data_IF_129162458845
#
_entry.id   IF_129162458845
#
_cell.length_a   1.000
_cell.length_b   1.000
_cell.length_c   1.000
_cell.angle_alpha   90.00
_cell.angle_beta   90.00
_cell.angle_gamma   90.00
#
_symmetry.space_group_name_H-M   'P 1'
#
loop_
_entity.id
_entity.type
_entity.pdbx_description
1 polymer ?
#
# COMPACT_ATOMS: atom_id res chain seq x y z
N UNK A 1 -32.64 -22.51 23.73
CA UNK A 1 -31.27 -22.34 24.10
C UNK A 1 -30.24 -21.64 24.08
N UNK A 2 -29.97 -20.42 24.61
CA UNK A 2 -28.50 -19.56 24.83
C UNK A 2 -27.61 -19.29 25.65
N UNK A 3 -26.41 -18.97 24.83
CA UNK A 3 -25.44 -19.05 24.75
C UNK A 3 -24.94 -17.70 25.19
N UNK A 4 -24.15 -17.21 26.14
CA UNK A 4 -23.34 -15.69 26.50
C UNK A 4 -22.04 -15.63 26.34
N UNK A 5 -21.38 -15.01 25.59
CA UNK A 5 -20.21 -14.81 25.38
C UNK A 5 -19.74 -13.18 25.72
N UNK A 6 -18.86 -13.63 26.57
CA UNK A 6 -18.42 -11.77 26.54
C UNK A 6 -16.69 -11.66 26.19
N UNK A 7 -16.62 -10.66 25.25
CA UNK A 7 -15.42 -10.48 24.93
C UNK A 7 -15.06 -8.87 24.88
N UNK A 8 -13.98 -8.64 25.06
CA UNK A 8 -13.05 -7.81 25.09
C UNK A 8 -12.24 -7.40 23.76
N UNK A 9 -11.98 -5.68 23.41
CA UNK A 9 -10.86 -5.35 22.26
C UNK A 9 -10.82 -6.11 21.14
N UNK A 10 -11.88 -6.53 20.66
CA UNK A 10 -12.68 -6.64 19.24
C UNK A 10 -12.61 -5.85 18.69
N UNK A 11 -11.24 -6.26 17.60
CA UNK A 11 -11.30 -5.07 16.09
C UNK A 11 -12.55 -5.38 15.34
N UNK A 12 -12.94 -4.30 15.04
CA UNK A 12 -14.74 -3.75 14.12
C UNK A 12 -13.80 -3.76 12.78
N UNK A 13 -12.97 -3.75 11.95
CA UNK A 13 -12.48 -3.24 10.48
C UNK A 13 -11.69 -4.26 10.05
N UNK A 14 -11.62 -4.35 8.50
CA UNK A 14 -11.15 -5.14 8.05
C UNK A 14 -9.84 -4.30 7.21
N UNK A 15 -8.77 -5.19 6.51
CA UNK A 15 -8.01 -4.29 5.84
C UNK A 15 -7.52 -5.02 4.22
N UNK A 16 -8.57 -6.66 4.36
CA UNK A 16 -8.01 -7.95 3.23
C UNK A 16 -9.41 -7.37 2.35
N UNK A 17 -8.85 -7.33 0.51
CA UNK A 17 -10.00 -7.53 -0.20
C UNK A 17 -10.01 -8.74 -0.09
N UNK A 18 -11.53 -9.12 -1.01
CA UNK A 18 -12.13 -10.33 -1.09
C UNK A 18 -12.73 -10.95 0.10
N UNK A 19 -13.14 -12.18 -0.10
CA UNK A 19 -14.06 -12.55 1.32
C UNK A 19 -13.08 -13.82 1.87
N UNK A 20 -13.68 -13.96 3.10
CA UNK A 20 -13.54 -15.05 3.90
C UNK A 20 -14.26 -16.19 3.73
N UNK A 21 -15.46 -16.19 3.11
CA UNK A 21 -15.94 -17.59 2.69
C UNK A 21 -16.05 -18.05 1.82
N UNK A 22 -14.98 -18.06 1.20
CA UNK A 22 -14.38 -18.37 -0.34
C UNK A 22 -13.02 -19.50 0.03
N UNK A 23 -12.16 -20.19 -0.89
CA UNK A 23 -10.94 -20.56 -1.53
C UNK A 23 -9.82 -19.34 -1.27
N UNK A 24 -8.78 -19.99 -0.37
CA UNK A 24 -8.01 -18.27 -0.60
C UNK A 24 -7.32 -18.32 -1.87
N UNK A 25 -6.85 -17.36 -2.40
CA UNK A 25 -6.40 -17.28 -3.89
C UNK A 25 -4.70 -17.66 -3.35
N UNK A 26 -4.30 -18.07 -4.48
CA UNK A 26 -2.63 -18.52 -4.12
C UNK A 26 -1.38 -17.65 -3.54
N UNK A 27 -1.89 -16.12 -4.62
CA UNK A 27 -1.09 -15.13 -3.57
C UNK A 27 -1.38 -14.90 -2.52
N UNK A 28 -2.40 -15.17 -1.72
CA UNK A 28 -3.54 -14.66 -0.42
C UNK A 28 -4.04 -13.72 -1.20
N UNK A 29 -4.84 -12.61 0.18
CA UNK A 29 -5.79 -11.59 0.16
C UNK A 29 -5.06 -10.28 -0.06
N UNK A 30 -5.69 -9.50 -1.39
CA UNK A 30 -5.12 -8.25 -1.20
C UNK A 30 -5.17 -7.23 -0.24
N UNK A 31 -3.86 -6.89 0.31
CA UNK A 31 -4.14 -6.19 1.67
C UNK A 31 -4.32 -4.92 0.82
N UNK A 32 -5.27 -3.66 1.88
CA UNK A 32 -5.97 -2.77 0.98
C UNK A 32 -5.98 -1.73 2.44
N UNK A 33 -4.79 -1.81 3.27
CA UNK A 33 -4.94 -0.63 4.44
C UNK A 33 -3.88 0.23 4.47
N UNK A 34 -3.20 0.54 3.33
CA UNK A 34 -2.08 1.53 3.07
C UNK A 34 -2.78 2.67 3.21
N UNK A 35 -1.94 3.84 3.65
CA UNK A 35 -2.57 4.87 3.45
C UNK A 35 -2.83 5.92 2.49
N UNK A 36 -2.39 5.44 0.59
CA UNK A 36 -2.61 5.62 -0.30
C UNK A 36 -3.96 4.65 -0.63
N UNK A 37 -4.83 3.76 -0.44
CA UNK A 37 -5.57 2.88 -0.51
C UNK A 37 -6.65 3.10 0.20
N UNK A 38 -6.46 3.50 1.57
CA UNK A 38 -7.42 3.96 2.52
C UNK A 38 -7.65 5.49 2.29
N UNK A 39 -7.37 6.08 0.99
CA UNK A 39 -8.13 7.36 0.70
C UNK A 39 -9.50 7.00 -0.05
N UNK A 40 -9.23 6.15 -0.43
CA UNK A 40 -10.71 5.18 -1.06
C UNK A 40 -11.42 5.03 -0.09
N UNK A 41 -13.04 5.74 0.10
CA UNK A 41 -13.82 5.26 1.02
C UNK A 41 -14.25 3.36 1.48
N UNK A 42 -14.29 3.28 -0.01
CA UNK A 42 -14.57 1.66 0.14
C UNK A 42 -13.55 0.70 0.35
N UNK A 43 -12.28 1.07 0.89
CA UNK A 43 -11.27 0.62 1.07
C UNK A 43 -11.09 0.88 2.76
N UNK A 44 -12.07 1.73 3.65
CA UNK A 44 -12.48 1.62 4.86
C UNK A 44 -13.55 0.75 5.66
N UNK A 45 -13.07 -0.86 5.60
CA UNK A 45 -14.32 -1.63 6.24
C UNK A 45 -14.39 -1.71 7.35
N UNK A 46 -15.61 -0.98 7.91
CA UNK A 46 -15.67 -0.78 9.18
C UNK A 46 -16.76 -3.16 9.33
N UNK A 47 -16.59 -3.03 10.19
CA UNK A 47 -17.65 -4.90 10.27
C UNK A 47 -18.32 -4.72 12.16
N UNK A 48 -19.55 -5.16 11.63
CA UNK A 48 -20.24 -5.57 12.88
C UNK A 48 -20.55 -7.36 12.79
N UNK A 49 -20.78 -7.55 13.88
CA UNK A 49 -21.35 -9.49 14.08
C UNK A 49 -22.22 -9.47 13.35
N UNK A 50 -22.11 -10.44 12.49
CA UNK A 50 -23.11 -10.76 10.97
C UNK A 50 -23.40 -12.39 11.93
N UNK A 51 -24.20 -12.99 11.05
CA UNK A 51 -24.79 -14.27 11.24
C UNK A 51 -23.51 -15.69 11.14
N UNK A 52 -22.52 -15.17 10.31
CA UNK A 52 -21.07 -15.92 9.75
C UNK A 52 -20.25 -15.79 10.97
N UNK A 53 -20.11 -14.72 11.65
CA UNK A 53 -19.68 -14.43 12.82
C UNK A 53 -19.89 -15.41 13.95
N UNK A 54 -21.04 -15.45 14.25
CA UNK A 54 -21.73 -16.33 15.38
C UNK A 54 -21.89 -17.78 14.66
N UNK A 55 -22.16 -18.31 13.24
CA UNK A 55 -21.83 -18.96 13.03
C UNK A 55 -20.06 -19.95 13.29
N UNK A 56 -19.21 -19.16 12.57
CA UNK A 56 -17.91 -19.20 13.16
C UNK A 56 -17.61 -19.61 14.46
N UNK A 57 -18.36 -18.90 15.22
CA UNK A 57 -17.52 -19.39 16.92
C UNK A 57 -18.67 -20.57 17.06
N UNK A 58 -19.87 -20.53 16.59
CA UNK A 58 -20.69 -22.21 17.55
C UNK A 58 -19.90 -23.42 16.39
N UNK A 59 -19.56 -23.40 15.29
CA UNK A 59 -18.84 -24.57 14.66
C UNK A 59 -17.23 -24.34 15.74
N UNK A 60 -16.59 -23.58 15.98
CA UNK A 60 -15.86 -23.13 16.66
C UNK A 60 -16.01 -23.77 17.92
N UNK A 61 -17.08 -23.50 18.87
CA UNK A 61 -16.99 -24.19 20.03
C UNK A 61 -17.72 -25.85 20.15
N UNK A 62 -17.89 -26.44 18.92
CA UNK A 62 -18.18 -27.99 19.13
C UNK A 62 -16.87 -28.46 18.65
N UNK A 63 -15.79 -27.84 18.56
CA UNK A 63 -14.20 -28.22 17.79
C UNK A 63 -14.17 -27.96 16.15
N UNK A 64 -15.10 -27.84 15.58
CA UNK A 64 -14.26 -27.46 14.03
C UNK A 64 -13.12 -26.93 13.29
N UNK A 65 -12.32 -27.60 13.51
CA UNK A 65 -11.09 -26.91 12.81
C UNK A 65 -10.89 -26.48 11.03
N UNK A 66 -12.09 -26.94 10.67
CA UNK A 66 -12.21 -26.06 9.01
C UNK A 66 -13.08 -25.13 9.35
N UNK A 67 -12.53 -24.24 7.82
CA UNK A 67 -12.93 -22.74 7.70
C UNK A 67 -14.62 -23.22 7.53
N UNK A 68 -15.10 -21.93 7.95
CA UNK A 68 -16.92 -21.55 7.93
C UNK A 68 -17.33 -22.31 6.80
N UNK A 69 -16.59 -21.71 5.60
CA UNK A 69 -17.34 -22.28 4.21
C UNK A 69 -17.27 -23.71 3.87
N UNK A 70 -15.81 -24.23 4.40
CA UNK A 70 -15.69 -25.50 4.24
C UNK A 70 -16.96 -26.13 4.86
N UNK A 71 -17.28 -25.79 6.26
CA UNK A 71 -17.88 -26.45 6.97
C UNK A 71 -19.14 -26.57 6.53
N UNK A 72 -19.77 -25.32 5.85
CA UNK A 72 -21.42 -25.66 5.39
C UNK A 72 -21.11 -25.98 4.34
N UNK A 73 -20.22 -26.29 3.37
CA UNK A 73 -20.22 -27.59 2.23
C UNK A 73 -20.04 -27.98 2.48
N UNK A 74 -19.95 -29.02 3.58
CA UNK A 74 -19.85 -30.59 4.08
C UNK A 74 -21.20 -31.11 3.81
N UNK A 75 -21.68 -32.40 3.51
CA UNK A 75 -22.92 -33.22 3.33
C UNK A 75 -23.40 -33.34 5.03
N UNK A 76 -22.15 -33.26 5.77
CA UNK A 76 -22.62 -33.55 7.32
C UNK A 76 -22.47 -32.36 8.30
N UNK A 77 -23.06 -31.71 7.73
CA UNK A 77 -22.63 -30.25 8.14
C UNK A 77 -23.70 -29.87 9.47
N UNK A 78 -23.18 -29.80 10.70
CA UNK A 78 -23.97 -30.00 12.31
C UNK A 78 -25.05 -29.09 11.92
N UNK A 79 -24.93 -28.09 11.75
CA UNK A 79 -25.71 -26.26 11.79
C UNK A 79 -26.59 -26.67 11.08
N UNK A 80 -26.96 -27.29 9.79
CA UNK A 80 -27.42 -26.92 8.69
C UNK A 80 -28.68 -26.74 9.01
N UNK A 81 -29.62 -27.75 9.92
CA UNK A 81 -30.70 -27.37 10.06
C UNK A 81 -31.26 -26.36 11.22
N UNK A 82 -29.86 -26.07 11.71
CA UNK A 82 -30.24 -24.73 12.95
C UNK A 82 -30.01 -23.71 12.82
N UNK A 83 -28.65 -23.68 11.67
CA UNK A 83 -28.34 -22.05 11.30
C UNK A 83 -30.00 -21.55 10.70
N UNK A 84 -30.85 -21.66 10.39
CA UNK A 84 -31.77 -20.86 10.18
C UNK A 84 -32.80 -20.26 11.79
N UNK A 85 -32.51 -21.21 12.52
CA UNK A 85 -33.04 -20.55 13.88
C UNK A 85 -32.07 -20.18 14.85
N UNK A 86 -30.81 -19.31 14.19
CA UNK A 86 -30.37 -18.76 15.22
C UNK A 86 -30.25 -16.80 15.52
N UNK A 87 -30.69 -16.53 16.22
CA UNK A 87 -30.82 -15.50 16.31
C UNK A 87 -29.65 -14.81 17.12
N UNK A 88 -29.35 -13.67 17.35
CA UNK A 88 -28.01 -12.94 17.98
C UNK A 88 -28.69 -11.48 18.68
N UNK A 89 -27.81 -10.94 19.50
CA UNK A 89 -28.06 -9.54 20.54
C UNK A 89 -26.50 -9.41 20.23
N UNK A 90 -25.56 -8.25 19.74
CA UNK A 90 -24.74 -7.75 19.94
C UNK A 90 -24.44 -6.77 21.27
N UNK A 91 -24.85 -6.59 22.77
CA UNK A 91 -24.77 -5.84 23.62
C UNK A 91 -23.90 -4.77 23.76
N UNK A 92 -22.93 -4.07 22.87
CA UNK A 92 -21.72 -3.19 23.07
C UNK A 92 -21.61 -2.54 24.27
N UNK A 93 -20.85 -2.69 24.73
CA UNK A 93 -20.69 -2.01 26.49
C UNK A 93 -19.58 -0.79 26.05
N UNK A 94 -18.82 -0.94 25.81
CA UNK A 94 -17.62 -0.28 25.13
C UNK A 94 -17.46 0.10 24.22
N UNK A 95 -16.86 0.98 23.62
CA UNK A 95 -16.24 1.52 22.02
C UNK A 95 -15.54 2.31 21.73
N UNK A 96 -14.10 1.84 21.49
CA UNK A 96 -13.15 2.28 21.70
C UNK A 96 -12.56 3.03 20.13
N UNK A 97 -12.23 4.18 20.05
CA UNK A 97 -11.92 4.60 18.56
C UNK A 97 -9.94 5.27 18.66
N UNK A 98 -9.23 4.07 18.19
CA UNK A 98 -7.76 4.16 18.46
C UNK A 98 -7.15 4.15 17.08
N UNK A 99 -6.01 5.22 17.52
CA UNK A 99 -5.24 4.66 16.03
C UNK A 99 -4.37 3.76 16.45
N UNK A 100 -4.23 2.61 16.02
CA UNK A 100 -3.51 1.53 15.86
C UNK A 100 -2.18 1.59 14.71
N UNK A 101 -1.04 1.10 14.74
CA UNK A 101 -0.33 0.94 13.63
C UNK A 101 -0.83 -0.91 13.07
N UNK A 102 -0.51 -0.34 11.59
CA UNK A 102 -0.93 -1.89 11.35
C UNK A 102 0.30 -2.05 10.06
N UNK A 103 0.64 -2.97 10.37
CA UNK A 103 1.80 -4.28 8.77
C UNK A 103 1.47 -4.44 7.79
N UNK A 104 2.20 -3.22 6.73
CA UNK A 104 1.81 -3.88 5.41
C UNK A 104 2.79 -4.50 4.73
N UNK A 105 2.43 -5.72 4.71
CA UNK A 105 2.92 -7.16 4.09
C UNK A 105 3.00 -7.24 2.49
N UNK A 106 2.59 -5.98 1.56
CA UNK A 106 3.14 -6.54 0.29
C UNK A 106 4.51 -5.91 -0.63
N UNK A 107 5.17 -5.59 0.67
CA UNK A 107 6.64 -5.23 0.59
C UNK A 107 7.04 -4.27 -0.34
N UNK A 108 6.03 -3.24 -0.66
CA UNK A 108 6.24 -1.71 -1.24
C UNK A 108 7.46 -1.18 -0.49
N UNK A 109 7.95 -0.10 -1.29
CA UNK A 109 9.44 0.95 -0.92
C UNK A 109 8.74 2.55 -0.68
N UNK A 110 9.64 2.74 0.26
CA UNK A 110 9.59 4.22 0.36
C UNK A 110 9.83 4.45 -1.21
N UNK A 111 9.02 6.05 -1.34
CA UNK A 111 9.32 6.64 -2.37
C UNK A 111 10.54 7.55 -2.43
N UNK A 112 10.66 8.56 -0.94
CA UNK A 112 11.44 9.52 -1.16
C UNK A 112 12.83 8.75 0.04
N UNK A 113 12.61 7.63 0.85
CA UNK A 113 13.95 7.04 1.81
C UNK A 113 14.29 5.60 0.94
N UNK A 114 16.14 5.67 1.94
CA UNK A 114 16.79 4.62 1.09
C UNK A 114 17.41 4.02 2.28
N UNK A 115 18.44 2.82 2.36
CA UNK A 115 19.07 2.56 3.27
C UNK A 115 20.65 2.44 3.29
N UNK A 116 21.36 1.82 3.94
CA UNK A 116 22.69 1.56 4.12
C UNK A 116 23.37 3.01 4.17
N UNK A 117 24.50 3.24 3.26
CA UNK A 117 25.67 4.35 3.15
C UNK A 117 25.38 4.83 1.76
N UNK A 118 25.89 6.04 1.40
CA UNK A 118 26.20 6.75 0.04
C UNK A 118 27.25 5.91 -0.83
N UNK A 119 27.37 5.75 -1.83
CA UNK A 119 28.29 5.96 -2.74
C UNK A 119 28.78 6.81 -3.51
N UNK A 120 29.14 7.53 -2.88
CA UNK A 120 29.93 9.13 -3.23
C UNK A 120 31.31 8.26 -4.20
N UNK A 121 31.57 7.43 -4.10
CA UNK A 121 32.51 7.16 -4.75
C UNK A 121 32.19 6.22 -5.88
N UNK A 122 30.90 6.32 -6.13
CA UNK A 122 30.90 5.44 -8.00
C UNK A 122 31.14 6.35 -8.64
N UNK A 123 31.72 5.04 -9.75
CA UNK A 123 32.39 6.20 -11.27
C UNK A 123 31.33 7.00 -12.15
N UNK A 124 30.53 6.96 -11.91
CA UNK A 124 29.23 8.16 -12.61
C UNK A 124 29.66 9.15 -12.04
N UNK A 125 30.09 9.53 -10.88
CA UNK A 125 29.91 10.89 -10.13
C UNK A 125 32.32 10.98 -10.51
N UNK A 126 32.84 10.32 -10.34
CA UNK A 126 34.36 10.53 -10.15
C UNK A 126 34.83 10.25 -11.68
N UNK A 127 34.29 9.71 -12.93
CA UNK A 127 35.13 9.96 -14.30
C UNK A 127 35.43 11.09 -14.91
N UNK A 128 36.01 11.12 -15.94
CA UNK A 128 36.65 11.96 -16.71
C UNK A 128 35.23 12.81 -17.22
N UNK A 129 34.51 12.07 -17.74
CA UNK A 129 33.05 12.37 -18.40
C UNK A 129 32.00 12.76 -17.33
N UNK A 130 32.33 12.87 -15.86
CA UNK A 130 31.39 13.04 -14.89
C UNK A 130 30.59 15.00 -15.01
N UNK A 131 31.72 15.50 -15.03
CA UNK A 131 31.28 16.73 -14.80
C UNK A 131 30.37 17.51 -16.39
N UNK A 132 31.06 16.99 -17.47
CA UNK A 132 30.24 17.41 -18.91
C UNK A 132 28.77 16.73 -18.56
N UNK A 133 28.83 15.39 -18.16
CA UNK A 133 27.21 14.65 -18.04
C UNK A 133 26.55 15.33 -17.09
N UNK A 134 26.65 15.85 -15.46
CA UNK A 134 25.59 16.59 -14.79
C UNK A 134 26.02 17.11 -14.70
N UNK A 135 26.47 18.00 -15.28
CA UNK A 135 26.92 19.78 -15.50
C UNK A 135 25.18 19.98 -16.37
N UNK A 136 24.35 19.63 -17.14
CA UNK A 136 23.69 19.86 -17.83
C UNK A 136 22.39 20.21 -16.95
N UNK A 137 22.56 18.99 -15.94
CA UNK A 137 21.04 19.74 -14.59
C UNK A 137 21.46 20.97 -14.53
N UNK A 138 23.07 21.63 -14.22
CA UNK A 138 22.59 22.99 -14.29
C UNK A 138 22.26 24.01 -15.00
N UNK A 139 22.53 23.86 -16.49
CA UNK A 139 22.03 24.89 -17.53
C UNK A 139 20.20 25.05 -16.69
N UNK A 140 20.05 26.45 -17.15
CA UNK A 140 18.82 27.28 -16.99
C UNK A 140 18.13 26.50 -18.58
N UNK A 141 16.62 26.84 -18.65
CA UNK A 141 16.16 26.74 -19.67
C UNK A 141 16.20 26.80 -20.69
N UNK A 142 16.90 28.18 -20.91
CA UNK A 142 17.01 28.77 -22.27
C UNK A 142 18.79 27.84 -22.63
N UNK A 143 19.51 27.75 -21.93
CA UNK A 143 20.87 27.32 -22.27
C UNK A 143 20.68 25.86 -22.30
N UNK A 144 19.75 25.40 -21.54
CA UNK A 144 19.00 23.66 -21.84
C UNK A 144 19.10 23.22 -23.53
N UNK A 145 17.71 24.16 -24.11
CA UNK A 145 17.12 24.38 -25.01
C UNK A 145 18.32 24.39 -26.06
N UNK A 146 18.86 25.65 -26.26
CA UNK A 146 20.53 25.44 -27.02
C UNK A 146 20.98 24.32 -27.22
N UNK A 147 21.90 23.68 -25.95
CA UNK A 147 22.32 22.87 -25.88
C UNK A 147 21.43 21.48 -26.66
N UNK A 148 20.27 21.05 -26.18
CA UNK A 148 19.63 20.34 -26.76
C UNK A 148 19.70 20.65 -28.68
N UNK A 149 19.20 21.55 -29.13
CA UNK A 149 19.62 22.25 -30.76
C UNK A 149 20.51 22.17 -30.93
N UNK A 150 21.82 22.51 -30.62
CA UNK A 150 23.19 23.04 -31.27
C UNK A 150 24.32 22.07 -30.58
N UNK A 151 23.74 20.92 -29.63
CA UNK A 151 24.36 19.64 -29.18
C UNK A 151 26.23 20.44 -28.57
N UNK A 152 26.03 21.60 -28.38
CA UNK A 152 27.25 22.01 -27.58
C UNK A 152 27.78 21.58 -26.31
N UNK A 153 28.94 21.89 -26.26
CA UNK A 153 29.52 21.14 -24.75
C UNK A 153 29.38 21.90 -23.65
N UNK A 154 28.89 21.02 -22.91
CA UNK A 154 28.33 21.51 -21.77
C UNK A 154 29.60 22.18 -20.46
N UNK A 155 29.27 23.75 -20.25
CA UNK A 155 30.37 24.05 -19.23
C UNK A 155 29.68 24.15 -18.26
N UNK A 156 28.83 24.07 -17.93
CA UNK A 156 27.98 24.26 -16.51
C UNK A 156 28.55 23.66 -15.74
N UNK A 157 28.90 23.59 -14.41
CA UNK A 157 29.34 22.39 -13.45
C UNK A 157 28.01 22.19 -12.03
N UNK A 158 28.04 21.57 -11.81
CA UNK A 158 27.56 21.23 -10.52
C UNK A 158 27.95 19.91 -9.71
N UNK A 159 28.04 19.84 -8.39
CA UNK A 159 28.25 18.90 -7.64
C UNK A 159 28.12 17.39 -7.70
N UNK A 160 28.40 16.46 -8.24
CA UNK A 160 28.42 14.84 -8.53
C UNK A 160 28.85 14.80 -7.12
N UNK A 161 27.67 13.98 -6.36
CA UNK A 161 27.48 13.25 -5.98
C UNK A 161 25.62 13.13 -5.75
N UNK A 162 25.23 11.84 -5.43
CA UNK A 162 24.12 11.03 -5.19
C UNK A 162 23.22 11.81 -4.28
N UNK A 163 23.32 12.85 -3.42
CA UNK A 163 22.30 14.23 -2.78
C UNK A 163 22.75 15.16 -3.64
N UNK A 164 23.34 15.48 -4.37
CA UNK A 164 23.40 16.93 -4.58
C UNK A 164 22.32 16.63 -6.51
N UNK A 165 22.97 15.75 -6.77
CA UNK A 165 22.44 15.29 -8.14
C UNK A 165 20.61 15.31 -7.76
N UNK A 166 20.18 14.01 -7.08
CA UNK A 166 18.68 14.35 -6.32
C UNK A 166 18.30 14.88 -5.99
N UNK A 167 18.79 16.19 -5.12
CA UNK A 167 18.31 17.72 -4.87
C UNK A 167 17.94 17.82 -5.93
N UNK A 168 19.00 18.26 -6.96
CA UNK A 168 18.85 19.09 -8.40
C UNK A 168 17.92 18.63 -9.21
N UNK A 169 17.62 17.52 -9.20
CA UNK A 169 16.58 16.59 -9.95
C UNK A 169 14.99 16.91 -9.16
N UNK A 170 14.89 17.01 -7.83
CA UNK A 170 13.80 17.27 -6.98
C UNK A 170 13.42 19.06 -7.11
N UNK A 171 14.35 20.21 -6.95
CA UNK A 171 14.16 21.52 -7.61
C UNK A 171 13.65 21.64 -8.89
N UNK A 172 14.25 20.92 -9.78
CA UNK A 172 13.96 20.87 -11.25
C UNK A 172 12.80 20.24 -11.72
N UNK A 173 12.12 19.32 -10.72
CA UNK A 173 10.62 19.24 -10.92
C UNK A 173 9.47 19.90 -10.04
N UNK A 174 9.88 20.51 -9.52
CA UNK A 174 9.36 21.71 -8.99
C UNK A 174 8.86 22.88 -9.86
N UNK A 175 9.53 22.95 -10.71
CA UNK A 175 9.29 23.90 -12.06
C UNK A 175 8.00 24.01 -12.44
N UNK A 176 7.29 25.22 -13.05
CA UNK A 176 5.92 25.32 -13.19
C UNK A 176 6.27 25.02 -14.49
N UNK A 177 5.14 24.39 -15.49
CA UNK A 177 4.72 23.87 -16.69
C UNK A 177 5.37 24.73 -17.50
N UNK A 178 5.63 24.67 -18.42
CA UNK A 178 5.60 25.56 -19.73
C UNK A 178 5.58 25.70 -20.95
N UNK A 179 4.69 27.11 -21.71
CA UNK A 179 4.20 26.76 -22.95
C UNK A 179 5.03 26.69 -23.49
N UNK A 180 5.26 25.90 -24.79
CA UNK A 180 5.55 25.38 -25.93
C UNK A 180 5.83 26.05 -27.31
N UNK A 181 7.03 27.59 -26.88
CA UNK A 181 7.08 28.77 -28.03
C UNK A 181 8.73 28.14 -28.34
N UNK A 182 9.07 29.34 -29.15
CA UNK A 182 10.64 29.04 -29.92
C UNK A 182 11.24 28.06 -29.54
N UNK A 183 12.23 28.17 -28.67
CA UNK A 183 13.56 27.72 -28.35
C UNK A 183 13.21 26.11 -27.82
N UNK A 184 11.86 26.12 -27.07
CA UNK A 184 11.46 25.29 -26.22
C UNK A 184 10.95 24.06 -27.06
N UNK A 185 10.35 24.69 -27.93
CA UNK A 185 9.48 23.92 -28.70
C UNK A 185 10.24 23.38 -29.51
N UNK A 186 11.06 23.58 -30.54
CA UNK A 186 12.46 23.05 -30.86
C UNK A 186 13.13 21.95 -30.46
N UNK A 187 13.19 22.38 -29.03
CA UNK A 187 14.27 21.66 -28.45
C UNK A 187 13.33 20.46 -28.02
N UNK A 188 12.08 20.49 -27.75
CA UNK A 188 10.71 19.28 -27.73
C UNK A 188 10.21 18.37 -28.95
N UNK A 189 10.73 18.92 -30.00
CA UNK A 189 10.73 18.05 -30.92
C UNK A 189 11.82 17.20 -31.55
N UNK A 190 13.06 17.90 -31.39
CA UNK A 190 14.33 17.13 -31.10
C UNK A 190 14.22 15.85 -30.88
N UNK A 191 13.79 16.30 -29.37
CA UNK A 191 13.86 14.79 -28.20
C UNK A 191 12.63 14.33 -28.87
N UNK A 192 11.49 14.53 -29.06
CA UNK A 192 10.53 13.55 -29.43
C UNK A 192 10.71 12.75 -30.85
N UNK A 193 11.30 13.58 -31.61
CA UNK A 193 11.68 12.54 -32.80
C UNK A 193 12.92 11.69 -32.64
N UNK A 194 13.70 11.96 -31.42
CA UNK A 194 14.88 10.95 -30.94
C UNK A 194 14.62 9.77 -30.00
N UNK A 195 13.80 10.35 -29.27
CA UNK A 195 13.48 9.28 -28.16
C UNK A 195 11.57 9.50 -28.19
N UNK A 196 11.62 7.67 -28.61
CA UNK A 196 10.32 6.96 -28.73
C UNK A 196 9.14 7.23 -27.66
N UNK A 197 10.13 7.09 -26.16
CA UNK A 197 9.37 7.06 -25.07
C UNK A 197 8.90 8.44 -24.82
N UNK A 198 10.08 9.53 -25.09
CA UNK A 198 9.63 11.19 -24.50
C UNK A 198 8.38 11.23 -24.72
N UNK A 199 7.24 11.89 -23.78
CA UNK A 199 6.13 12.60 -23.99
C UNK A 199 6.54 14.18 -23.71
N UNK A 200 6.66 14.35 -22.03
CA UNK A 200 7.09 15.44 -22.14
C UNK A 200 5.97 16.49 -21.49
N UNK A 201 4.80 16.39 -22.25
CA UNK A 201 4.04 17.02 -21.83
C UNK A 201 2.85 16.73 -20.62
N UNK A 202 2.31 17.46 -20.06
CA UNK A 202 1.07 17.02 -18.78
C UNK A 202 0.11 17.22 -19.91
N UNK A 203 -1.49 16.94 -18.98
CA UNK A 203 -2.52 17.21 -19.68
C UNK A 203 -3.20 18.06 -20.27
N UNK A 204 -2.34 19.22 -19.89
CA UNK A 204 -3.03 21.01 -20.63
C UNK A 204 -2.28 20.84 -22.32
N UNK A 205 -1.18 19.66 -22.40
CA UNK A 205 -0.88 20.21 -23.13
C UNK A 205 0.85 20.83 -23.14
N UNK A 206 1.05 21.73 -21.70
CA UNK A 206 2.14 22.13 -21.57
C UNK A 206 3.19 21.37 -21.18
N UNK A 207 4.31 21.68 -21.79
CA UNK A 207 5.86 20.97 -21.60
C UNK A 207 6.55 21.50 -20.11
N UNK A 208 6.83 19.94 -19.75
CA UNK A 208 7.15 19.60 -18.04
C UNK A 208 8.59 19.71 -18.08
N UNK A 209 9.57 20.76 -17.31
CA UNK A 209 10.83 21.46 -17.32
C UNK A 209 11.86 19.69 -16.90
N UNK A 210 11.22 19.40 -16.04
CA UNK A 210 12.03 18.16 -15.33
C UNK A 210 12.18 16.77 -17.05
N UNK A 211 11.13 16.96 -17.72
CA UNK A 211 11.26 16.04 -18.91
C UNK A 211 12.77 16.36 -19.71
N UNK A 212 12.43 17.75 -20.13
CA UNK A 212 13.66 18.16 -20.90
C UNK A 212 14.85 17.99 -20.29
N UNK A 213 15.24 18.02 -19.23
CA UNK A 213 16.64 18.20 -18.47
C UNK A 213 16.81 16.45 -17.96
N UNK A 214 15.81 15.64 -18.28
CA UNK A 214 16.04 14.11 -17.97
C UNK A 214 16.27 13.46 -19.50
N UNK A 215 15.58 13.85 -20.48
CA UNK A 215 15.90 13.45 -21.84
C UNK A 215 17.32 14.56 -22.80
N UNK A 216 17.36 15.52 -22.18
CA UNK A 216 18.86 16.02 -22.00
C UNK A 216 19.67 15.49 -21.78
N UNK A 217 19.98 15.14 -20.78
CA UNK A 217 20.80 14.01 -19.97
C UNK A 217 21.22 12.48 -20.75
N UNK A 218 19.87 11.95 -21.32
CA UNK A 218 20.20 10.87 -22.50
C UNK A 218 20.65 11.23 -23.82
N UNK A 219 20.23 12.57 -24.38
CA UNK A 219 20.88 12.87 -25.02
C UNK A 219 22.66 12.99 -24.93
N UNK A 220 22.80 13.73 -23.94
CA UNK A 220 24.51 14.13 -23.86
C UNK A 220 25.03 12.52 -22.95
N UNK A 221 24.54 11.47 -22.75
CA UNK A 221 24.66 10.02 -22.32
C UNK A 221 25.30 9.87 -24.11
N UNK A 222 24.85 9.77 -25.13
CA UNK A 222 24.85 9.65 -26.57
C UNK A 222 26.28 10.25 -26.85
N UNK A 223 25.92 11.83 -27.02
CA UNK A 223 27.23 12.28 -27.47
C UNK A 223 28.68 12.34 -26.99
N UNK A 224 28.84 12.30 -25.47
CA UNK A 224 29.81 11.57 -24.18
C UNK A 224 30.40 10.45 -25.26
N UNK A 225 29.15 9.38 -25.26
CA UNK A 225 29.91 7.93 -25.48
C UNK A 225 30.68 7.96 -27.11
N UNK A 226 30.99 9.32 -27.80
CA UNK A 226 31.64 9.25 -28.82
C UNK A 226 32.89 9.69 -28.13
N UNK A 227 33.23 9.99 -27.07
CA UNK A 227 34.76 10.49 -26.43
C UNK A 227 34.98 9.68 -25.12
N UNK A 228 33.94 9.17 -24.74
CA UNK A 228 34.42 8.49 -23.50
C UNK A 228 33.95 7.06 -23.30
N UNK A 229 34.15 5.89 -22.35
CA UNK A 229 33.17 4.89 -22.13
C UNK A 229 32.31 5.20 -20.88
N UNK A 230 31.27 4.99 -21.40
CA UNK A 230 29.83 5.55 -20.79
C UNK A 230 29.66 4.61 -19.94
N UNK A 231 30.30 2.61 -20.15
CA UNK A 231 29.60 1.73 -19.32
C UNK A 231 29.25 1.99 -18.15
N UNK A 232 29.93 2.68 -17.00
CA UNK A 232 30.18 2.49 -15.62
C UNK A 232 28.67 3.77 -15.62
N UNK A 233 28.07 4.56 -16.05
CA UNK A 233 27.04 5.80 -16.50
C UNK A 233 25.67 4.56 -16.96
N UNK A 234 25.82 4.02 -17.04
CA UNK A 234 24.36 3.09 -18.26
C UNK A 234 24.45 1.40 -17.39
N UNK A 235 22.87 1.54 -17.21
CA UNK A 235 22.40 -0.15 -16.23
C UNK A 235 22.89 -0.87 -17.54
N UNK A 236 22.54 -2.26 -16.96
CA UNK A 236 22.65 -3.55 -18.14
C UNK A 236 21.72 -3.10 -19.36
N UNK A 237 20.27 -2.69 -19.56
CA UNK A 237 19.18 -2.15 -20.45
C UNK A 237 20.11 -1.02 -21.23
N UNK A 238 20.91 -0.21 -20.61
CA UNK A 238 21.69 0.86 -21.52
C UNK A 238 20.92 2.03 -20.76
N UNK A 239 20.23 2.43 -20.08
CA UNK A 239 19.55 3.15 -19.08
C UNK A 239 20.03 3.95 -18.03
N UNK A 240 19.78 5.14 -17.65
CA UNK A 240 20.16 5.65 -16.50
C UNK A 240 19.92 4.99 -15.05
N UNK A 241 19.96 4.99 -14.26
CA UNK A 241 19.37 3.89 -13.01
C UNK A 241 18.57 5.39 -12.11
N UNK A 242 17.26 5.12 -12.26
CA UNK A 242 16.48 6.06 -11.75
C UNK A 242 15.91 6.96 -12.18
N UNK A 243 16.15 7.27 -13.68
CA UNK A 243 16.38 8.30 -14.31
C UNK A 243 15.52 8.18 -16.00
N UNK A 244 14.35 8.50 -16.53
CA UNK A 244 14.11 8.54 -17.48
C UNK A 244 13.46 9.12 -18.34
N UNK A 245 13.33 9.12 -19.75
CA UNK A 245 12.98 10.42 -20.52
C UNK A 245 12.24 11.28 -19.93
N UNK A 246 11.11 10.90 -19.32
CA UNK A 246 10.05 12.06 -19.00
C UNK A 246 10.41 12.40 -17.09
N UNK A 247 11.47 11.84 -16.63
CA UNK A 247 11.43 12.35 -14.94
C UNK A 247 12.54 11.29 -14.65
N UNK A 248 12.30 11.24 -13.22
CA UNK A 248 13.08 10.52 -12.51
C UNK A 248 12.30 9.69 -11.19
N UNK A 249 12.45 8.78 -10.61
CA UNK A 249 12.27 7.72 -9.37
C UNK A 249 13.40 7.93 -8.48
N UNK A 250 12.99 8.61 -7.56
CA UNK A 250 14.21 9.16 -6.26
C UNK A 250 14.65 7.82 -5.83
N UNK A 251 13.55 6.98 -5.26
CA UNK A 251 13.83 5.26 -4.68
C UNK A 251 14.90 4.63 -5.59
N UNK A 252 14.60 4.62 -6.72
CA UNK A 252 15.26 3.65 -7.70
C UNK A 252 16.98 4.43 -8.03
N UNK A 253 16.72 5.72 -8.27
CA UNK A 253 18.42 6.30 -7.94
C UNK A 253 18.76 6.38 -6.73
N UNK A 254 18.19 6.52 -5.70
CA UNK A 254 19.06 6.19 -4.45
C UNK A 254 19.77 5.09 -4.68
N UNK A 255 18.43 3.90 -4.38
CA UNK A 255 19.00 2.58 -4.97
C UNK A 255 20.00 2.02 -5.35
N UNK A 256 20.57 2.63 -6.65
CA UNK A 256 21.20 2.47 -7.16
C UNK A 256 23.18 3.00 -6.66
N UNK A 257 22.91 3.96 -6.04
CA UNK A 257 24.06 4.85 -5.33
C UNK A 257 24.21 4.65 -3.70
N UNK A 258 23.13 3.88 -3.26
CA UNK A 258 23.23 3.43 -2.13
C UNK A 258 24.04 1.90 -1.95
N UNK A 259 24.29 1.45 -0.39
CA UNK A 259 25.25 0.20 -0.49
C UNK A 259 24.19 -0.82 0.11
N UNK A 260 22.39 -0.21 0.30
CA UNK A 260 21.24 -0.82 1.41
C UNK A 260 20.31 -1.14 0.15
N UNK A 261 19.11 -1.88 0.56
CA UNK A 261 17.81 -2.14 -0.37
C UNK A 261 17.17 -0.53 -0.60
N UNK A 262 16.29 -0.84 -1.51
CA UNK A 262 15.52 0.30 -1.30
C UNK A 262 14.24 -0.47 0.07
N UNK A 263 14.27 1.12 0.59
CA UNK A 263 13.71 1.32 2.26
C UNK A 263 11.96 0.35 1.70
N UNK A 264 11.97 -0.41 2.89
CA UNK A 264 10.68 -1.00 2.98
C UNK A 264 9.19 -0.29 3.66
N UNK A 265 8.32 -0.32 3.58
CA UNK A 265 7.48 0.22 3.78
C UNK A 265 7.00 -0.63 5.32
N UNK A 266 7.04 -0.74 6.44
CA UNK A 266 6.83 -1.64 7.14
C UNK A 266 5.09 -1.82 7.79
N UNK A 267 4.61 -0.33 7.17
CA UNK A 267 3.06 -0.22 8.19
C UNK A 267 2.85 1.01 7.86
N UNK A 268 1.39 1.34 8.14
CA UNK A 268 1.24 2.72 8.68
C UNK A 268 0.08 2.75 10.06
N UNK A 269 -0.12 3.92 10.35
CA UNK A 269 -1.41 4.06 10.95
C UNK A 269 -2.90 3.69 10.20
N UNK A 270 -3.88 2.84 10.97
CA UNK A 270 -5.12 2.50 10.28
C UNK A 270 -6.12 4.53 10.29
N UNK A 271 -5.61 4.56 9.89
CA UNK A 271 -6.72 6.34 9.52
C UNK A 271 -7.67 6.77 8.24
N UNK A 272 -8.40 6.74 8.09
CA UNK A 272 -9.26 7.39 7.34
C UNK A 272 -9.31 8.51 7.37
N UNK A 273 -9.17 9.55 6.39
CA UNK A 273 -9.33 11.50 6.70
C UNK A 273 -9.86 12.24 5.33
N UNK A 274 -11.07 12.68 5.57
CA UNK A 274 -12.00 12.97 4.17
C UNK A 274 -12.29 14.59 4.91
N UNK A 275 -12.22 15.27 3.95
CA UNK A 275 -13.03 16.71 4.12
C UNK A 275 -14.56 16.54 3.88
N UNK A 276 -15.31 17.07 4.44
CA UNK A 276 -16.73 17.06 4.40
C UNK A 276 -17.18 18.45 4.58
N UNK A 277 -18.01 19.04 3.49
CA UNK A 277 -18.51 20.14 3.24
C UNK A 277 -19.14 20.54 4.19
N UNK A 278 -19.09 21.78 5.01
CA UNK A 278 -19.37 22.32 6.23
C UNK A 278 -18.95 21.46 7.76
N UNK A 279 -18.61 20.32 7.34
CA UNK A 279 -18.32 19.77 9.14
C UNK A 279 -16.41 20.09 9.29
N UNK A 280 -15.65 20.06 7.66
CA UNK A 280 -14.44 20.05 7.80
C UNK A 280 -13.56 18.93 7.75
N UNK A 281 -12.17 18.86 8.60
CA UNK A 281 -11.60 17.27 8.50
C UNK A 281 -12.70 16.52 9.49
N UNK A 282 -12.69 15.12 8.63
CA UNK A 282 -13.24 14.67 9.78
C UNK A 282 -12.03 12.89 9.31
N UNK A 283 -12.02 12.73 10.64
CA UNK A 283 -11.18 11.54 10.98
C UNK A 283 -11.87 10.39 11.49
N UNK A 284 -11.48 9.24 10.71
CA UNK A 284 -12.01 7.87 11.02
C UNK A 284 -10.93 6.85 11.47
N UNK A 285 -10.93 6.37 12.68
CA UNK A 285 -10.02 5.25 13.21
C UNK A 285 -10.31 3.81 13.66
N UNK A 286 -9.46 2.88 14.06
CA UNK A 286 -9.99 1.35 14.18
C UNK A 286 -10.50 1.71 15.45
N UNK A 287 -12.14 0.73 14.82
CA UNK A 287 -12.90 0.50 15.89
C UNK A 287 -12.52 -0.75 16.54
N UNK A 288 -12.66 -0.59 18.19
CA UNK A 288 -12.96 -1.81 19.37
C UNK A 288 -14.05 -1.54 19.99
N UNK A 289 -14.18 -3.01 20.22
CA UNK A 289 -15.57 -3.19 21.07
C UNK A 289 -15.32 -4.00 21.91
N UNK A 290 -15.72 -3.75 23.20
CA UNK A 290 -15.77 -5.09 24.64
C UNK A 290 -17.26 -4.68 24.82
N UNK A 291 -18.05 -6.07 25.39
CA UNK A 291 -19.54 -6.48 25.54
C UNK A 291 -19.61 -7.62 25.71
N UNK A 292 -21.01 -7.58 25.40
CA UNK A 292 -21.78 -9.05 25.95
C UNK A 292 -22.32 -9.74 23.69
N UNK A 293 -21.97 -10.82 23.57
CA UNK A 293 -22.76 -11.32 22.64
C UNK A 293 -23.82 -12.57 23.43
N UNK A 294 -25.37 -12.24 22.80
CA UNK A 294 -25.89 -13.56 23.45
C UNK A 294 -26.30 -14.05 21.95
N UNK A 295 -26.24 -15.61 21.86
CA UNK A 295 -26.40 -16.13 21.09
C UNK A 295 -27.77 -17.01 21.56
N UNK A 296 -28.99 -16.69 20.60
CA UNK A 296 -30.09 -17.96 20.76
C UNK A 296 -30.66 -18.35 19.60
N UNK A 297 -30.62 -20.17 20.25
CA UNK A 297 -31.36 -21.24 19.37
C UNK A 297 -32.49 -21.66 19.43
N UNK A 298 -33.49 -21.60 18.61
CA UNK A 298 -34.85 -21.94 18.63
C UNK A 298 -34.84 -23.45 18.48
N UNK A 299 -34.40 -24.30 19.62
CA UNK A 299 -34.12 -25.79 19.06
C UNK A 299 -34.62 -25.95 20.48
N UNK A 300 -35.36 -27.56 20.52
CA UNK A 300 -35.69 -28.25 21.88
C UNK A 300 -34.80 -29.10 22.64
N UNK A 301 -35.11 -28.69 23.89
CA UNK A 301 -34.03 -29.01 25.16
C UNK A 301 -33.50 -30.13 25.16
N UNK A 302 -33.89 -30.97 24.21
CA UNK A 302 -32.78 -32.27 24.21
C UNK A 302 -31.50 -31.76 22.93
N UNK A 303 -32.04 -31.37 22.09
CA UNK A 303 -30.90 -30.89 21.42
C UNK A 303 -29.82 -29.88 21.44
N UNK A 304 -30.35 -28.98 23.06
CA UNK A 304 -29.68 -27.52 23.58
C UNK A 304 -28.71 -28.51 24.37
N UNK A 305 -29.31 -29.53 24.99
CA UNK A 305 -28.30 -30.33 25.72
C UNK A 305 -27.37 -31.35 25.17
N UNK A 306 -27.77 -31.59 23.80
CA UNK A 306 -26.36 -32.57 22.73
C UNK A 306 -25.88 -31.18 22.59
N UNK A 307 -25.86 -30.15 21.98
CA UNK A 307 -25.08 -28.89 21.62
C UNK A 307 -23.93 -28.33 22.82
N UNK A 308 -24.95 -28.59 24.42
CA UNK A 308 -23.91 -28.79 25.33
C UNK A 308 -22.89 -29.61 25.71
N UNK A 309 -23.55 -30.48 25.70
CA UNK A 309 -22.40 -31.43 25.64
C UNK A 309 -21.15 -31.62 24.42
N UNK A 310 -21.34 -31.57 23.88
CA UNK A 310 -20.31 -31.36 22.45
C UNK A 310 -19.20 -30.06 22.53
N UNK A 311 -20.03 -28.74 23.09
CA UNK A 311 -19.27 -28.05 23.85
C UNK A 311 -17.88 -28.44 24.71
N UNK A 312 -18.96 -29.10 25.59
CA UNK A 312 -17.86 -29.60 27.06
C UNK A 312 -16.91 -30.40 26.81
N UNK A 313 -16.87 -31.83 25.78
CA UNK A 313 -16.63 -32.88 25.07
C UNK A 313 -15.47 -31.60 24.41
N UNK A 314 -15.70 -30.80 23.50
CA UNK A 314 -14.65 -29.66 22.63
C UNK A 314 -13.88 -29.44 23.46
N UNK A 315 -13.81 -28.84 24.66
CA UNK A 315 -12.98 -28.17 25.91
C UNK A 315 -12.55 -26.54 25.37
N UNK A 316 -13.17 -26.24 24.28
CA UNK A 316 -13.12 -24.79 24.15
C UNK A 316 -13.11 -23.42 24.96
N UNK A 317 -11.80 -22.80 25.38
CA UNK A 317 -12.06 -22.21 26.46
C UNK A 317 -12.17 -20.57 26.17
N UNK A 318 -10.90 -20.33 25.32
CA UNK A 318 -10.91 -18.40 25.12
C UNK A 318 -10.62 -18.71 23.23
N UNK A 319 -11.15 -17.35 22.62
CA UNK A 319 -11.05 -17.76 21.51
C UNK A 319 -11.11 -16.18 20.97
N UNK A 320 -11.16 -16.01 20.06
CA UNK A 320 -11.35 -14.01 19.11
C UNK A 320 -12.50 -14.28 18.56
N UNK A 321 -13.15 -13.22 19.04
CA UNK A 321 -14.93 -12.92 18.25
C UNK A 321 -14.51 -11.47 17.17
N UNK A 322 -14.52 -12.15 15.94
CA UNK A 322 -14.40 -11.17 14.55
C UNK A 322 -12.88 -11.55 14.37
N UNK A 323 -12.01 -10.17 14.96
CA UNK A 323 -10.76 -10.02 14.38
C UNK A 323 -10.06 -9.48 15.86
N UNK A 324 -9.01 -10.19 16.51
CA UNK A 324 -8.25 -10.11 18.01
C UNK A 324 -8.95 -9.97 18.87
N UNK A 325 -9.07 -9.67 19.60
CA UNK A 325 -9.34 -9.29 21.33
C UNK A 325 -9.36 -10.59 21.94
N UNK A 326 -9.97 -10.62 23.35
CA UNK A 326 -10.29 -11.66 24.06
C UNK A 326 -11.94 -12.03 24.09
N UNK A 327 -12.44 -13.42 23.84
CA UNK A 327 -13.72 -13.26 24.10
C UNK A 327 -13.76 -15.07 24.76
N UNK A 328 -14.91 -15.39 25.66
CA UNK A 328 -14.91 -16.63 26.51
C UNK A 328 -16.50 -17.11 26.45
N UNK A 329 -16.95 -18.09 26.81
CA UNK A 329 -18.59 -18.45 27.10
C UNK A 329 -18.56 -18.08 28.73
N UNK A 330 -19.71 -17.25 28.91
CA UNK A 330 -19.70 -16.94 30.20
C UNK A 330 -20.96 -18.25 31.00
N UNK A 331 -21.82 -18.09 30.18
CA UNK A 331 -23.21 -19.05 30.70
C UNK A 331 -23.87 -19.79 29.62
N UNK A 332 -24.44 -21.10 29.33
CA UNK A 332 -25.00 -21.63 28.69
C UNK A 332 -26.09 -22.12 29.54
N UNK A 333 -27.72 -21.91 28.59
CA UNK A 333 -28.71 -21.87 29.38
C UNK A 333 -29.78 -22.83 28.08
N UNK A 334 -29.85 -24.51 28.61
CA UNK A 334 -30.60 -25.28 27.66
C UNK A 334 -31.97 -25.37 27.98
N UNK A 335 -32.92 -24.12 28.54
CA UNK A 335 -34.10 -24.08 28.37
C UNK A 335 -34.89 -23.66 27.65
N UNK A 336 -35.82 -24.12 27.28
CA UNK A 336 -36.74 -23.62 25.77
C UNK A 336 -36.97 -22.22 25.99
N UNK A 337 -37.23 -21.06 25.64
CA UNK A 337 -37.73 -20.18 25.65
C UNK A 337 -39.07 -19.76 24.97
N UNK A 338 -39.51 -19.92 25.68
CA UNK A 338 -41.80 -20.01 25.49
C UNK A 338 -42.14 -18.54 24.88
#
# INVERSE_FOLDING_TARGET
>A
MRIMIEYESSWRNSFLDGSNNEPLPKAGRKFIASMTNLKKPENFKKRDISIDTVMGVLNRLIGDQRKLYQARNATDYFFREIEPLVTFNDDVKVVNNEMTYIRNITGSTDQNSYTGMIKVKDPIFLSDYSREFWGVLALDIEQLCQFIIQQTEVTATTTADPLNIIGKLEELNKLKPIESKDNVQSAFNILQTKFEKFKGVNNKGLVLPISLYCSALYLQLELLSRKYDMSSAKTKAGGISGISNNGFTKKDFMSRYTSGDKKKIWGNPYIFEEYVKGEGKNKQLMTKASGKLEIVLNVSRDKAKEIKSLIENAGVSSFYLGKKGLAYVKDIKTREEL
#
